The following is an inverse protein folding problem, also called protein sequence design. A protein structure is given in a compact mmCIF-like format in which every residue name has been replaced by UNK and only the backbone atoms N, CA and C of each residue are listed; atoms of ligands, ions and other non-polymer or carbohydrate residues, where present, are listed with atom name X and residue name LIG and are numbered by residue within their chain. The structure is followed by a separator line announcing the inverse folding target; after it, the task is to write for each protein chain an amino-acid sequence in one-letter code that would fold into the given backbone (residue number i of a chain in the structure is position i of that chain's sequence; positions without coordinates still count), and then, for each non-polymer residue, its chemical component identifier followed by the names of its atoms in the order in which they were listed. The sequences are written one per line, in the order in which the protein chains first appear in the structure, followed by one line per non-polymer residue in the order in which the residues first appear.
data_IF_066202395781
#
_entry.id   IF_066202395781
#
_cell.length_a   1.000
_cell.length_b   1.000
_cell.length_c   1.000
_cell.angle_alpha   90.00
_cell.angle_beta   90.00
_cell.angle_gamma   90.00
#
_symmetry.space_group_name_H-M   'P 1'
#
loop_
_entity.id
_entity.type
_entity.pdbx_description
1 polymer ?
#
# COMPACT_ATOMS: atom_id res chain seq x y z
N UNK A 1 -15.55 24.95 -2.87
CA UNK A 1 -14.25 24.55 -2.18
C UNK A 1 -14.36 23.26 -2.80
N UNK A 2 -13.53 22.49 -3.64
CA UNK A 2 -13.14 21.09 -3.62
C UNK A 2 -12.20 20.33 -3.02
N UNK A 3 -12.94 19.16 -2.35
CA UNK A 3 -12.06 18.18 -1.52
C UNK A 3 -11.10 17.69 -2.54
N UNK A 4 -10.08 17.38 -2.04
CA UNK A 4 -8.94 16.48 -2.77
C UNK A 4 -8.16 15.55 -1.90
N UNK A 5 -8.46 14.28 -1.97
CA UNK A 5 -7.07 13.10 -1.47
C UNK A 5 -6.23 13.65 -1.13
N UNK A 6 -5.10 13.60 -0.66
CA UNK A 6 -4.00 14.08 -0.12
C UNK A 6 -2.70 13.17 0.49
N UNK A 7 -3.13 12.44 0.85
CA UNK A 7 -2.20 11.37 1.68
C UNK A 7 -3.25 10.21 2.17
N UNK A 8 -2.68 9.01 2.27
CA UNK A 8 -2.78 7.93 3.70
C UNK A 8 -1.70 7.84 4.27
N UNK A 9 -2.01 7.24 5.88
CA UNK A 9 -1.46 7.58 6.96
C UNK A 9 -0.72 6.31 7.56
N UNK A 10 0.19 5.85 7.79
CA UNK A 10 0.53 4.53 8.04
C UNK A 10 1.02 4.34 9.31
N UNK A 11 0.81 4.03 10.42
CA UNK A 11 2.21 4.00 11.84
C UNK A 11 2.50 2.29 11.78
N UNK A 12 4.02 2.76 11.90
CA UNK A 12 4.96 1.54 11.94
C UNK A 12 5.50 1.52 13.26
N UNK A 13 5.93 0.36 13.73
CA UNK A 13 7.35 0.36 15.51
C UNK A 13 8.30 1.10 14.28
N UNK A 14 8.68 0.75 13.30
CA UNK A 14 10.02 1.55 12.81
C UNK A 14 9.70 2.03 11.06
N UNK A 15 9.35 3.27 11.16
CA UNK A 15 8.87 4.17 10.13
C UNK A 15 9.71 3.86 8.85
N UNK A 16 10.96 4.09 9.10
CA UNK A 16 12.21 3.76 7.90
C UNK A 16 11.96 2.07 7.42
N UNK A 17 12.31 1.23 8.27
CA UNK A 17 12.40 0.16 7.74
C UNK A 17 10.78 0.02 6.50
N UNK A 18 9.24 0.38 6.86
CA UNK A 18 8.49 -0.23 6.35
C UNK A 18 8.50 0.43 4.93
N UNK A 19 8.43 1.96 5.18
CA UNK A 19 8.99 2.99 3.88
C UNK A 19 9.89 2.46 2.53
N UNK A 20 10.96 1.86 3.69
CA UNK A 20 12.19 1.13 2.36
C UNK A 20 11.35 -0.25 1.87
N UNK A 21 10.23 -0.89 2.98
CA UNK A 21 10.16 -2.05 2.40
C UNK A 21 9.15 -1.11 1.20
N UNK A 22 7.78 -0.41 0.90
CA UNK A 22 7.71 0.32 0.40
C UNK A 22 8.18 0.70 -1.59
N UNK A 23 9.41 1.26 -1.07
CA UNK A 23 10.45 1.75 -2.03
C UNK A 23 10.57 0.42 -2.71
N UNK A 24 11.22 -1.16 -2.17
CA UNK A 24 11.06 -2.28 -2.72
C UNK A 24 10.22 -2.67 -4.04
N UNK A 25 9.27 -2.46 -2.96
CA UNK A 25 7.66 -3.39 -3.43
C UNK A 25 6.54 -2.65 -4.37
N UNK A 26 6.84 -1.17 -4.33
CA UNK A 26 6.17 -0.73 -5.07
C UNK A 26 6.33 0.71 -5.99
N UNK A 27 7.84 0.76 -5.57
CA UNK A 27 8.69 1.87 -6.15
C UNK A 27 8.65 3.11 -5.98
N UNK A 28 7.87 3.36 -4.58
CA UNK A 28 7.96 4.29 -3.55
C UNK A 28 9.40 5.37 -3.49
N UNK A 29 8.68 6.43 -3.92
CA UNK A 29 10.36 7.77 -3.49
C UNK A 29 10.04 8.20 -2.11
N UNK A 30 10.72 8.07 -1.47
CA UNK A 30 10.75 8.94 0.13
C UNK A 30 11.47 10.09 -0.36
N UNK A 31 10.45 11.10 -0.15
CA UNK A 31 10.47 12.56 -0.23
C UNK A 31 10.83 12.80 0.90
N UNK A 32 11.04 12.30 2.11
CA UNK A 32 10.86 13.38 3.55
C UNK A 32 11.03 12.34 4.73
N UNK A 33 12.42 12.65 5.54
CA UNK A 33 12.20 11.43 6.66
C UNK A 33 13.00 12.90 7.82
N UNK A 34 11.69 13.07 8.61
CA UNK A 34 12.18 13.79 9.91
C UNK A 34 11.64 12.90 11.49
N UNK A 35 12.37 13.65 12.51
CA UNK A 35 11.55 13.39 13.64
C UNK A 35 10.78 14.63 13.64
N UNK A 36 9.67 14.71 14.43
CA UNK A 36 8.39 15.83 14.51
C UNK A 36 8.47 16.36 16.03
N UNK A 37 8.25 17.84 16.05
CA UNK A 37 8.27 18.37 17.37
C UNK A 37 7.18 16.90 18.47
N UNK A 38 6.32 16.09 17.98
CA UNK A 38 5.51 15.57 18.53
C UNK A 38 6.31 13.88 18.97
N UNK A 39 7.43 14.00 18.74
CA UNK A 39 8.51 12.57 18.80
C UNK A 39 8.66 11.81 18.19
N UNK A 40 7.68 11.62 16.99
CA UNK A 40 7.46 10.62 16.05
C UNK A 40 7.98 10.86 14.72
N UNK A 41 8.84 9.70 14.33
CA UNK A 41 9.97 9.81 13.17
C UNK A 41 8.84 9.84 12.18
N UNK A 42 9.03 10.68 11.21
CA UNK A 42 7.90 10.63 10.03
C UNK A 42 8.74 11.10 8.30
N UNK A 43 8.02 9.68 8.23
CA UNK A 43 8.74 9.28 6.69
C UNK A 43 7.97 9.98 5.43
N UNK A 44 7.57 10.25 4.41
CA UNK A 44 7.00 11.05 3.99
C UNK A 44 7.27 10.20 2.47
N UNK A 45 6.53 9.66 2.00
CA UNK A 45 6.48 8.62 0.71
C UNK A 45 5.91 9.26 -0.67
N UNK A 46 5.90 9.54 -1.38
CA UNK A 46 5.02 9.44 -2.92
C UNK A 46 5.23 7.72 -3.99
N UNK A 47 3.93 7.74 -4.22
CA UNK A 47 3.68 6.94 -5.00
C UNK A 47 4.50 6.89 -6.75
N UNK A 48 4.77 5.32 -6.83
CA UNK A 48 5.38 5.68 -8.20
C UNK A 48 4.85 6.59 -9.09
N UNK A 49 3.72 6.92 -9.48
CA UNK A 49 3.01 8.06 -10.28
C UNK A 49 2.80 8.68 -10.03
N UNK A 50 3.43 9.42 -8.58
CA UNK A 50 3.33 10.94 -7.99
C UNK A 50 1.67 11.29 -7.47
N UNK A 51 0.67 10.44 -7.97
CA UNK A 51 -0.45 10.83 -7.39
C UNK A 51 -0.66 10.92 -6.16
N UNK A 52 -0.36 10.00 -5.25
CA UNK A 52 -0.57 9.98 -4.19
C UNK A 52 0.39 9.66 -2.88
N UNK A 53 0.45 10.67 -1.83
CA UNK A 53 1.19 10.43 -0.73
C UNK A 53 0.76 9.78 0.41
N UNK A 54 1.77 8.94 0.62
CA UNK A 54 1.76 7.99 1.61
C UNK A 54 3.25 8.03 2.75
N UNK A 55 2.20 8.52 3.93
CA UNK A 55 3.13 8.84 4.83
C UNK A 55 3.09 8.16 6.01
N UNK A 56 4.09 7.47 6.37
CA UNK A 56 4.22 6.59 7.48
C UNK A 56 5.14 6.88 8.74
N UNK A 57 5.12 6.76 10.28
CA UNK A 57 5.27 7.68 11.13
C UNK A 57 4.88 6.52 12.68
N UNK A 58 5.99 6.49 13.32
CA UNK A 58 5.84 5.99 14.80
C UNK A 58 4.85 6.62 15.47
N UNK A 59 4.78 6.19 16.78
CA UNK A 59 4.21 6.31 17.67
C UNK A 59 4.47 7.87 18.21
N UNK A 60 3.34 8.67 18.47
CA UNK A 60 3.98 9.97 19.39
C UNK A 60 4.39 9.86 20.63
N UNK A 61 4.99 10.97 21.12
CA UNK A 61 5.27 10.52 22.74
C UNK A 61 4.45 10.36 23.73
N UNK A 62 4.34 9.19 24.17
CA UNK A 62 3.25 8.97 25.37
C UNK A 62 1.59 8.24 24.88
N UNK A 63 1.70 7.81 23.28
CA UNK A 63 0.63 7.51 22.63
C UNK A 63 1.05 5.71 22.48
N UNK A 64 0.30 5.26 22.70
CA UNK A 64 0.37 3.86 22.58
C UNK A 64 -0.79 3.54 21.51
N UNK A 65 -0.12 2.92 20.23
CA UNK A 65 -1.21 2.52 19.27
C UNK A 65 -1.76 1.01 19.60
N UNK A 66 -2.99 1.02 18.91
CA UNK A 66 -3.48 -0.55 18.66
C UNK A 66 -2.70 -1.20 17.42
N UNK A 67 -3.07 -2.72 17.18
CA UNK A 67 -2.05 -3.25 16.17
C UNK A 67 -3.25 -2.94 15.02
N UNK A 68 -2.44 -3.49 13.83
CA UNK A 68 -3.11 -3.18 12.44
C UNK A 68 -4.01 -4.78 12.68
N UNK A 69 -4.82 -4.88 11.40
CA UNK A 69 -5.60 -5.79 10.94
C UNK A 69 -5.57 -6.05 9.44
N UNK A 70 -4.95 -7.17 8.78
CA UNK A 70 -4.67 -7.38 7.49
C UNK A 70 -5.97 -7.94 6.79
N UNK A 71 -7.07 -8.61 8.24
CA UNK A 71 -8.27 -9.44 7.74
C UNK A 71 -9.17 -8.07 7.12
N UNK A 72 -10.15 -8.74 6.87
CA UNK A 72 -11.70 -8.05 6.11
C UNK A 72 -12.13 -7.44 7.38
N UNK A 73 -12.27 -6.04 7.59
CA UNK A 73 -12.95 -5.18 8.40
C UNK A 73 -13.44 -3.76 8.24
N UNK A 74 -14.22 -3.33 9.11
CA UNK A 74 -14.71 -2.03 8.87
C UNK A 74 -13.53 -1.11 8.88
N UNK A 75 -14.14 0.04 8.39
CA UNK A 75 -13.23 1.29 8.39
C UNK A 75 -12.55 1.17 6.99
N UNK A 76 -11.27 1.66 7.20
CA UNK A 76 -10.61 1.97 5.66
C UNK A 76 -9.74 0.65 6.32
N UNK A 77 -10.58 -0.43 5.18
CA UNK A 77 -9.54 -1.48 5.17
C UNK A 77 -8.31 -1.83 3.96
N UNK A 78 -8.32 -1.67 2.98
CA UNK A 78 -7.18 -1.84 2.58
C UNK A 78 -7.00 -0.37 1.47
N UNK A 79 -5.78 -0.37 0.96
CA UNK A 79 -5.70 0.61 -0.29
C UNK A 79 -5.06 -0.38 -1.58
N UNK A 80 -4.97 -0.38 -3.08
CA UNK A 80 -4.55 -1.19 -3.80
C UNK A 80 -3.79 -0.40 -4.77
N UNK A 81 -3.27 -1.25 -6.04
CA UNK A 81 -2.23 -1.07 -6.94
C UNK A 81 -2.78 -1.60 -8.67
N UNK A 82 -2.21 -1.27 -9.21
CA UNK A 82 -2.48 -1.81 -10.61
C UNK A 82 -1.23 -2.64 -10.14
N UNK A 83 -1.52 -4.03 -11.69
CA UNK A 83 -0.63 -4.73 -11.80
C UNK A 83 -0.99 -5.10 -13.20
N UNK A 84 -0.03 -5.63 -13.52
CA UNK A 84 0.17 -6.17 -15.11
C UNK A 84 -0.01 -7.60 -15.23
N UNK A 85 0.77 -7.92 -14.04
CA UNK A 85 0.84 -9.48 -13.83
C UNK A 85 0.44 -10.54 -12.52
N UNK A 86 -0.74 -10.42 -11.72
CA UNK A 86 -0.80 -10.91 -10.59
C UNK A 86 -0.04 -12.26 -10.05
N UNK A 87 0.47 -12.84 -10.86
CA UNK A 87 0.74 -14.56 -10.57
C UNK A 87 2.43 -14.00 -10.16
N UNK A 88 2.88 -13.32 -11.19
CA UNK A 88 4.65 -12.76 -10.95
C UNK A 88 4.47 -11.23 -9.78
N UNK A 89 3.73 -10.31 -9.69
CA UNK A 89 3.78 -9.96 -8.79
C UNK A 89 3.65 -10.21 -7.20
N UNK A 90 2.56 -11.42 -6.85
CA UNK A 90 2.14 -12.10 -5.65
C UNK A 90 3.37 -12.75 -5.27
N UNK A 91 4.24 -13.51 -6.34
CA UNK A 91 5.28 -14.36 -6.45
C UNK A 91 6.49 -13.59 -5.45
N UNK A 92 6.81 -12.43 -6.17
CA UNK A 92 7.95 -11.25 -5.92
C UNK A 92 7.55 -10.37 -4.51
N UNK A 93 6.31 -10.32 -4.26
CA UNK A 93 6.04 -9.28 -3.13
C UNK A 93 6.37 -10.77 -1.85
N UNK A 94 6.00 -11.74 -2.14
CA UNK A 94 6.22 -13.05 -0.98
C UNK A 94 7.64 -12.73 -1.00
N UNK A 95 8.56 -13.16 -1.58
CA UNK A 95 9.89 -12.73 -1.29
C UNK A 95 10.32 -11.65 -0.31
N UNK A 96 9.53 -10.90 -0.88
CA UNK A 96 10.08 -9.43 -0.13
C UNK A 96 9.07 -9.26 1.42
N UNK A 97 8.61 -11.11 1.70
CA UNK A 97 7.94 -10.87 3.02
C UNK A 97 6.10 -10.21 3.36
N UNK A 98 5.98 -10.75 2.36
CA UNK A 98 4.31 -10.28 2.22
C UNK A 98 3.71 -11.39 2.35
N UNK A 99 2.64 -11.62 2.56
CA UNK A 99 1.90 -13.05 2.71
C UNK A 99 0.29 -12.56 1.90
N UNK A 100 0.09 -13.96 0.66
CA UNK A 100 -0.96 -13.90 0.20
C UNK A 100 -1.96 -13.83 1.07
N UNK A 101 -3.40 -13.22 1.22
CA UNK A 101 -4.54 -13.73 2.30
C UNK A 101 -5.66 -13.91 1.15
N UNK A 102 -6.15 -13.89 0.03
CA UNK A 102 -6.98 -13.81 -0.72
C UNK A 102 -6.34 -13.93 -2.01
N UNK A 103 -7.11 -14.61 -3.10
CA UNK A 103 -6.76 -14.56 -4.37
C UNK A 103 -5.66 -15.46 -5.25
N UNK A 104 -5.48 -15.35 -6.43
CA UNK A 104 -6.20 -14.37 -7.54
C UNK A 104 -7.87 -14.77 -7.27
N UNK A 105 -8.47 -13.88 -7.73
CA UNK A 105 -9.64 -14.43 -7.25
C UNK A 105 -10.20 -12.91 -9.47
N UNK A 106 -11.17 -13.96 -9.92
CA UNK A 106 -11.60 -13.58 -11.50
C UNK A 106 -13.48 -12.84 -10.96
N UNK A 107 -13.25 -11.51 -10.72
CA UNK A 107 -14.60 -10.63 -10.67
C UNK A 107 -15.41 -10.70 -12.13
N UNK A 108 -16.40 -11.50 -12.31
CA UNK A 108 -17.22 -12.09 -13.53
C UNK A 108 -17.22 -10.88 -14.63
N UNK A 109 -17.70 -9.71 -14.12
CA UNK A 109 -17.50 -8.55 -15.03
C UNK A 109 -16.77 -7.47 -14.85
N UNK A 110 -15.13 -7.90 -14.29
CA UNK A 110 -14.37 -7.07 -13.79
C UNK A 110 -12.86 -7.84 -13.58
N UNK A 111 -12.01 -6.73 -13.19
CA UNK A 111 -10.57 -7.09 -12.85
C UNK A 111 -10.45 -8.56 -12.42
N UNK A 112 -9.24 -9.02 -12.13
CA UNK A 112 -8.81 -10.10 -11.40
C UNK A 112 -7.73 -9.39 -9.79
N UNK A 113 -8.15 -9.86 -9.11
CA UNK A 113 -7.52 -9.43 -7.44
C UNK A 113 -6.91 -10.13 -7.16
N UNK A 114 -6.42 -9.86 -6.13
CA UNK A 114 -5.84 -10.39 -5.06
C UNK A 114 -5.31 -9.48 -3.43
N UNK A 115 -5.35 -9.83 -2.47
CA UNK A 115 -5.28 -8.97 -0.75
C UNK A 115 -3.80 -9.92 -0.60
N UNK A 116 -3.56 -9.12 -0.40
CA UNK A 116 -1.75 -9.08 0.61
C UNK A 116 -1.56 -8.97 1.71
N UNK A 117 -1.24 -9.28 2.75
CA UNK A 117 -0.46 -8.65 3.83
C UNK A 117 0.59 -7.86 3.72
N UNK A 118 0.92 -6.74 3.97
CA UNK A 118 2.14 -6.11 3.84
C UNK A 118 2.45 -5.98 5.77
N UNK A 119 4.13 -5.19 5.74
CA UNK A 119 4.27 -4.98 6.87
C UNK A 119 3.65 -4.49 7.99
N UNK A 120 3.32 -4.57 8.91
CA UNK A 120 2.65 -3.88 10.37
C UNK A 120 1.20 -4.44 9.84
N UNK A 121 0.46 -5.62 9.14
CA UNK A 121 -0.23 -5.96 9.44
C UNK A 121 -1.46 -5.12 8.43
N UNK A 122 -0.90 -4.35 7.60
CA UNK A 122 -1.46 -3.69 6.60
C UNK A 122 -1.63 -4.44 5.41
N UNK A 123 -3.43 -4.52 5.05
CA UNK A 123 -4.31 -5.04 3.67
C UNK A 123 -4.02 -4.16 2.97
N UNK A 124 -3.29 -4.59 1.67
CA UNK A 124 -3.04 -4.35 0.42
C UNK A 124 -3.92 -4.92 -0.77
N UNK A 125 -4.01 -4.30 -2.01
CA UNK A 125 -4.61 -4.93 -3.07
C UNK A 125 -4.03 -5.29 -4.00
N UNK A 126 -4.05 -6.12 -5.03
CA UNK A 126 -3.39 -5.95 -6.67
C UNK A 126 -4.62 -6.18 -7.07
N UNK A 127 -4.87 -5.03 -8.55
CA UNK A 127 -5.85 -5.15 -9.51
C UNK A 127 -5.39 -5.35 -10.50
N UNK A 128 -5.51 -6.29 -11.14
CA UNK A 128 -5.41 -6.63 -12.72
C UNK A 128 -6.26 -6.64 -13.49
N UNK A 129 -6.27 -5.34 -14.47
CA UNK A 129 -7.14 -4.95 -15.26
C UNK A 129 -6.82 -5.49 -16.64
N UNK A 130 -8.10 -5.79 -17.24
CA UNK A 130 -8.16 -6.73 -18.88
C UNK A 130 -7.20 -5.34 -19.62
N UNK A 131 -6.16 -6.23 -20.17
CA UNK A 131 -5.74 -5.06 -21.40
C UNK A 131 -6.80 -4.78 -22.41
N UNK A 132 -6.49 -3.80 -22.54
CA UNK A 132 -7.35 -2.68 -23.70
C UNK A 132 -6.62 -3.82 -24.84
N UNK A 133 -8.20 -4.43 -25.86
CA UNK A 133 -7.18 -4.93 -27.35
C UNK A 133 -6.96 -3.47 -27.97
N UNK A 134 -5.67 -4.12 -28.09
CA UNK A 134 -5.00 -3.28 -29.52
C UNK A 134 -6.26 -2.90 -30.85
N UNK A 135 -6.09 -2.43 -31.59
CA UNK A 135 -7.04 -1.40 -32.06
C UNK A 135 -8.55 -2.18 -32.60
N UNK A 136 -8.71 -2.81 -30.91
CA UNK A 136 -10.21 -1.92 -30.73
C UNK A 136 -10.56 -0.69 -30.80
N UNK A 137 -11.80 -0.98 -31.67
CA UNK A 137 -12.15 0.27 -31.42
C UNK A 137 -12.53 0.96 -30.23
N UNK A 138 -11.86 1.28 -30.21
CA UNK A 138 -11.94 1.76 -29.66
C UNK A 138 -12.84 2.09 -29.41
#
# INVERSE_FOLDING_TARGET
MAFRINHIHLKAPDPRKTAEWYVGAFNFKIVGDETRVFGDRFIRCMSEDGALAVNISGARKNETLGPGDAAAHHGLEHFGFDSENLEVDIARLEKLGARLLEGPIQNPNGPRIAFLKAPDDVRVELVERKKAISGGCC
#
